data_IF_370830939885
#
_entry.id   IF_370830939885
#
_cell.length_a   1.000
_cell.length_b   1.000
_cell.length_c   1.000
_cell.angle_alpha   90.00
_cell.angle_beta   90.00
_cell.angle_gamma   90.00
#
_symmetry.space_group_name_H-M   'P 1'
#
loop_
_entity.id
_entity.type
_entity.pdbx_description
1 polymer ?
#
# COMPACT_ATOMS: atom_id res chain seq x y z
N UNK A 1 -9.56 -3.47 -10.40
CA UNK A 1 -9.62 -3.25 -8.65
C UNK A 1 -10.44 -4.38 -8.44
N UNK A 2 -10.32 -4.79 -6.90
CA UNK A 2 -10.52 -6.21 -6.35
C UNK A 2 -10.77 -5.28 -5.18
N UNK A 3 -11.82 -5.28 -5.10
CA UNK A 3 -12.62 -4.59 -3.24
C UNK A 3 -13.50 -5.91 -2.89
N UNK A 4 -12.86 -6.61 -1.48
CA UNK A 4 -13.61 -7.19 -0.41
C UNK A 4 -14.83 -6.17 0.61
N UNK A 5 -15.21 -6.50 1.65
CA UNK A 5 -16.47 -6.06 2.13
C UNK A 5 -15.45 -5.59 3.22
N UNK A 6 -16.24 -4.55 3.43
CA UNK A 6 -16.34 -3.50 4.71
C UNK A 6 -14.76 -2.91 5.02
N UNK A 7 -14.47 -2.05 3.21
CA UNK A 7 -13.67 -1.07 3.47
C UNK A 7 -14.15 0.34 3.21
N UNK A 8 -12.99 0.75 4.40
CA UNK A 8 -12.85 2.13 4.43
C UNK A 8 -12.17 3.19 3.91
N UNK A 9 -12.24 3.85 2.66
CA UNK A 9 -11.08 4.66 2.34
C UNK A 9 -11.67 6.22 2.58
N UNK A 10 -10.48 6.84 3.20
CA UNK A 10 -11.26 8.21 3.55
C UNK A 10 -11.12 9.21 2.72
N UNK A 11 -11.08 10.54 2.89
CA UNK A 11 -10.75 11.35 1.80
C UNK A 11 -9.32 11.43 1.41
N UNK A 12 -9.41 11.95 -0.11
CA UNK A 12 -8.00 12.39 -0.47
C UNK A 12 -6.73 10.87 -0.77
N UNK A 13 -7.69 10.14 -0.77
CA UNK A 13 -6.66 8.83 -0.80
C UNK A 13 -6.89 8.23 -2.75
N UNK A 14 -5.21 8.45 -3.15
CA UNK A 14 -5.23 8.05 -4.18
C UNK A 14 -4.88 6.74 -4.75
N UNK A 15 -5.86 6.32 -5.92
CA UNK A 15 -5.62 4.48 -6.09
C UNK A 15 -4.59 4.38 -7.31
N UNK A 16 -3.83 4.71 -7.75
CA UNK A 16 -3.06 4.60 -9.62
C UNK A 16 -3.06 3.12 -9.57
N UNK A 17 -4.07 2.69 -10.37
CA UNK A 17 -4.59 0.99 -10.31
C UNK A 17 -4.64 1.08 -11.98
N UNK A 18 -3.38 1.44 -12.75
CA UNK A 18 -2.85 1.00 -14.34
C UNK A 18 -2.72 -0.47 -14.14
N UNK A 19 -2.05 -0.44 -13.07
CA UNK A 19 -1.60 -2.52 -13.01
C UNK A 19 -2.61 -2.88 -12.43
N UNK A 20 -2.81 -3.85 -10.91
CA UNK A 20 -3.65 -4.36 -10.27
C UNK A 20 -3.76 -4.14 -8.99
N UNK A 21 -5.31 -3.89 -8.52
CA UNK A 21 -5.11 -3.79 -6.85
C UNK A 21 -6.20 -4.37 -6.48
N UNK A 22 -5.63 -4.94 -5.23
CA UNK A 22 -6.34 -5.98 -4.96
C UNK A 22 -6.45 -5.63 -3.28
N UNK A 23 -7.65 -4.81 -2.75
CA UNK A 23 -7.98 -4.80 -0.86
C UNK A 23 -9.27 -5.77 -0.56
N UNK A 24 -8.95 -6.67 0.40
CA UNK A 24 -9.18 -7.56 0.87
C UNK A 24 -10.17 -6.98 2.05
N UNK A 25 -11.09 -8.10 3.15
CA UNK A 25 -12.26 -7.57 3.76
C UNK A 25 -11.75 -6.98 4.94
N UNK A 26 -12.49 -5.90 5.28
CA UNK A 26 -12.21 -5.08 6.63
C UNK A 26 -10.44 -4.19 7.03
N UNK A 27 -10.44 -3.61 5.40
CA UNK A 27 -9.19 -2.49 5.32
C UNK A 27 -9.67 -1.41 5.84
N UNK A 28 -8.82 -0.65 6.39
CA UNK A 28 -8.94 0.98 6.61
C UNK A 28 -7.90 1.34 6.00
N UNK A 29 -8.59 2.58 4.62
CA UNK A 29 -7.45 3.64 4.50
C UNK A 29 -7.96 4.68 5.05
N UNK A 30 -6.62 4.94 5.50
CA UNK A 30 -6.53 6.78 6.07
C UNK A 30 -6.75 7.53 4.70
N UNK A 31 -6.77 9.12 5.50
CA UNK A 31 -7.17 10.24 4.43
C UNK A 31 -5.17 10.21 3.49
N UNK A 32 -5.45 10.81 2.67
CA UNK A 32 -4.65 10.96 1.56
C UNK A 32 -3.55 9.96 1.76
N UNK A 33 -3.65 8.52 1.26
CA UNK A 33 -3.20 7.41 1.32
C UNK A 33 -2.65 7.30 -0.14
N UNK A 34 -1.85 6.89 -0.86
CA UNK A 34 -1.44 6.73 -1.97
C UNK A 34 -1.00 5.77 -2.34
N UNK A 35 -1.64 5.27 -3.57
CA UNK A 35 -1.31 3.30 -4.14
C UNK A 35 -0.47 3.96 -5.07
N UNK A 36 0.36 3.39 -5.45
CA UNK A 36 0.74 3.49 -6.99
C UNK A 36 1.19 1.82 -7.66
N UNK A 37 0.54 1.72 -8.86
CA UNK A 37 0.33 0.08 -9.33
C UNK A 37 1.63 0.55 -10.25
N UNK A 38 2.46 1.94 -10.59
CA UNK A 38 3.13 2.03 -12.01
C UNK A 38 4.11 2.54 -12.24
N UNK A 39 5.71 2.47 -12.37
CA UNK A 39 6.67 3.71 -11.82
C UNK A 39 7.49 3.26 -13.28
N UNK A 40 8.59 4.09 -13.40
CA UNK A 40 9.00 4.53 -14.46
C UNK A 40 10.81 3.34 -13.43
N UNK A 41 11.68 3.00 -15.19
CA UNK A 41 12.34 2.06 -14.92
C UNK A 41 13.77 3.50 -15.20
N UNK A 42 14.56 3.16 -14.11
CA UNK A 42 15.99 4.11 -13.49
C UNK A 42 16.63 3.94 -15.05
N UNK A 43 16.50 3.31 -15.89
CA UNK A 43 17.62 3.31 -17.32
C UNK A 43 16.78 3.55 -18.18
N UNK A 44 15.72 3.79 -18.57
CA UNK A 44 14.74 4.41 -19.29
C UNK A 44 14.07 5.02 -18.72
N UNK A 45 13.42 6.02 -18.47
CA UNK A 45 12.80 6.82 -17.54
C UNK A 45 11.28 7.25 -18.93
N UNK A 46 11.13 7.10 -19.96
CA UNK A 46 10.47 7.93 -21.10
C UNK A 46 9.71 6.79 -21.71
N UNK A 47 10.59 5.83 -21.85
CA UNK A 47 10.09 4.33 -22.18
C UNK A 47 9.83 3.21 -21.81
N UNK A 48 10.33 2.72 -20.58
CA UNK A 48 9.91 1.44 -19.77
C UNK A 48 9.31 1.84 -18.32
N UNK A 49 8.62 1.32 -18.19
CA UNK A 49 7.65 1.28 -17.16
C UNK A 49 7.26 0.04 -16.15
N UNK A 50 7.44 0.05 -15.56
CA UNK A 50 7.32 -1.11 -14.35
C UNK A 50 5.70 -1.24 -13.32
N UNK A 51 5.24 -2.57 -13.78
CA UNK A 51 3.66 -2.56 -13.67
C UNK A 51 4.44 -2.94 -12.11
N UNK A 52 3.17 -2.98 -10.78
CA UNK A 52 3.49 -4.31 -9.98
C UNK A 52 1.92 -4.49 -9.21
N UNK A 53 1.50 -5.24 -9.05
CA UNK A 53 -0.12 -5.44 -8.24
C UNK A 53 0.42 -5.36 -6.76
N UNK A 54 -0.35 -4.51 -5.92
CA UNK A 54 -0.43 -4.14 -4.95
C UNK A 54 -1.82 -4.68 -4.11
N UNK A 55 -1.60 -5.29 -3.37
CA UNK A 55 -2.63 -6.38 -2.29
C UNK A 55 -2.30 -5.86 -1.01
N UNK A 56 -3.58 -5.56 -0.42
CA UNK A 56 -3.64 -5.12 0.68
C UNK A 56 -4.35 -6.47 1.80
N UNK A 57 -3.94 -6.92 2.68
CA UNK A 57 -4.60 -8.36 2.89
C UNK A 57 -5.46 -7.83 4.21
N UNK A 58 -6.39 -8.98 4.78
CA UNK A 58 -7.61 -8.69 5.58
C UNK A 58 -6.82 -8.19 6.53
N UNK A 59 -8.33 -7.09 7.34
CA UNK A 59 -8.00 -5.62 8.38
C UNK A 59 -6.74 -5.24 8.34
N UNK A 60 -5.95 -5.07 7.40
CA UNK A 60 -4.66 -4.14 7.69
C UNK A 60 -5.34 -2.77 7.39
N UNK A 61 -4.37 -2.09 8.18
CA UNK A 61 -4.92 -0.38 8.36
C UNK A 61 -3.98 0.19 7.64
N UNK A 62 -4.14 0.87 6.61
CA UNK A 62 -2.82 1.81 6.20
C UNK A 62 -3.53 3.44 6.80
N UNK A 63 -2.27 4.40 7.27
CA UNK A 63 -2.63 5.40 8.56
C UNK A 63 -2.38 6.19 6.94
N UNK A 64 -2.86 7.73 7.59
CA UNK A 64 -2.96 8.81 7.02
C UNK A 64 -1.39 9.29 6.01
N UNK A 65 -1.88 9.29 5.32
CA UNK A 65 -0.31 9.62 4.15
C UNK A 65 0.41 8.91 3.72
N UNK A 66 0.34 7.71 4.25
CA UNK A 66 1.04 6.79 3.73
C UNK A 66 1.07 6.38 2.25
N UNK A 67 2.32 5.79 2.25
CA UNK A 67 2.36 5.62 0.14
C UNK A 67 3.06 4.41 0.06
N UNK A 68 2.20 3.44 -0.63
CA UNK A 68 2.36 1.64 -1.62
C UNK A 68 3.33 1.60 -2.39
N UNK A 69 4.49 1.67 -2.62
CA UNK A 69 4.67 1.57 -3.58
C UNK A 69 4.03 0.08 -4.53
N UNK A 70 4.77 -0.11 -5.95
CA UNK A 70 4.05 -0.92 -7.15
C UNK A 70 5.18 -2.66 -6.04
N UNK A 71 3.84 -3.58 -6.67
CA UNK A 71 4.24 -4.67 -6.66
C UNK A 71 4.68 -5.01 -5.08
N UNK A 72 3.82 -4.23 -3.81
CA UNK A 72 4.05 -4.08 -2.47
C UNK A 72 2.78 -5.04 -2.38
N UNK A 73 2.56 -6.49 -1.31
CA UNK A 73 1.55 -7.15 -0.47
C UNK A 73 1.87 -6.32 1.17
N UNK A 74 0.32 -5.89 1.71
CA UNK A 74 0.61 -5.54 3.02
C UNK A 74 -0.21 -6.68 3.38
N UNK A 75 0.56 -7.40 4.54
CA UNK A 75 0.26 -8.83 5.60
C UNK A 75 -1.44 -8.20 6.21
N UNK A 76 -1.69 -9.63 6.42
CA UNK A 76 -2.96 -9.19 6.84
C UNK A 76 -2.44 -8.78 8.79
N UNK A 77 -3.93 -8.06 8.61
CA UNK A 77 -4.13 -7.45 10.12
C UNK A 77 -2.52 -6.34 10.29
N UNK A 78 -1.79 -6.07 9.53
CA UNK A 78 -0.49 -5.17 9.54
C UNK A 78 -0.81 -3.89 9.70
N UNK A 79 -0.41 -2.97 10.09
CA UNK A 79 -0.33 -1.63 10.22
C UNK A 79 0.37 -0.54 9.90
N UNK A 80 0.51 0.14 8.54
CA UNK A 80 1.78 0.93 8.13
C UNK A 80 1.02 2.43 8.90
N UNK A 81 2.50 2.43 9.65
CA UNK A 81 2.34 3.59 9.74
C UNK A 81 2.05 5.10 9.40
N UNK A 82 1.95 6.30 10.00
CA UNK A 82 1.34 7.48 9.10
C UNK A 82 2.78 8.03 8.90
N UNK A 83 2.13 8.62 6.95
CA UNK A 83 3.22 9.22 6.40
C UNK A 83 4.31 7.74 6.07
N UNK A 84 4.16 6.90 6.22
CA UNK A 84 5.43 5.64 5.66
C UNK A 84 5.30 5.46 3.99
N UNK A 85 6.49 5.50 3.41
CA UNK A 85 6.43 5.11 2.33
C UNK A 85 6.98 3.57 2.21
N UNK A 86 6.39 2.65 1.90
CA UNK A 86 6.46 1.35 1.62
C UNK A 86 6.70 0.57 0.25
N UNK A 87 8.45 0.31 0.81
CA UNK A 87 9.02 -0.07 -0.78
C UNK A 87 8.65 -1.25 -0.88
N UNK A 88 8.48 -2.46 0.45
CA UNK A 88 8.89 -4.17 -0.06
C UNK A 88 7.66 -4.24 0.94
N UNK A 89 6.95 -5.72 0.54
CA UNK A 89 6.38 -6.60 1.32
C UNK A 89 6.22 -6.27 3.14
N UNK A 90 5.01 -5.82 3.26
CA UNK A 90 4.65 -6.13 5.12
C UNK A 90 4.72 -7.27 5.64
N UNK A 91 4.91 -7.91 6.30
CA UNK A 91 4.47 -8.96 7.06
C UNK A 91 3.07 -9.06 7.24
N UNK A 92 2.49 -10.11 8.20
CA UNK A 92 0.93 -10.44 8.72
C UNK A 92 1.45 -10.00 10.15
N UNK A 93 0.60 -8.96 10.96
CA UNK A 93 0.98 -8.96 12.33
C UNK A 93 2.08 -7.99 12.73
N UNK A 94 2.21 -7.12 11.72
CA UNK A 94 3.32 -6.01 11.99
C UNK A 94 2.97 -4.47 12.24
N UNK A 95 3.70 -3.76 13.12
CA UNK A 95 3.70 -2.11 12.72
C UNK A 95 4.71 -1.62 12.04
N UNK A 96 4.44 -0.96 10.69
CA UNK A 96 5.82 -0.71 10.02
C UNK A 96 5.61 0.83 9.85
N UNK A 97 6.55 1.61 9.70
CA UNK A 97 7.12 3.22 9.53
C UNK A 97 7.81 3.66 8.96
N UNK A 98 8.37 4.93 8.53
CA UNK A 98 9.35 5.63 8.20
C UNK A 98 9.35 5.42 6.58
N UNK A 99 10.42 6.12 6.37
CA UNK A 99 10.86 6.31 4.63
C UNK A 99 12.26 5.96 4.71
N UNK A 100 12.73 4.92 4.00
CA UNK A 100 11.64 3.41 3.38
C UNK A 100 10.99 3.15 4.94
N UNK A 101 9.55 2.71 4.58
CA UNK A 101 9.28 1.42 5.99
C UNK A 101 10.04 0.56 6.18
N UNK A 102 10.11 0.23 8.13
CA UNK A 102 10.63 -0.78 8.64
C UNK A 102 9.39 -1.15 9.40
N UNK A 103 9.94 -2.27 10.08
CA UNK A 103 8.89 -2.72 10.99
C UNK A 103 9.72 -2.50 12.47
N UNK A 104 8.59 -1.33 13.49
CA UNK A 104 8.37 -0.88 14.06
C UNK A 104 8.23 -1.67 15.12
N UNK A 105 7.46 -3.23 15.47
CA UNK A 105 6.75 -3.66 16.45
C UNK A 105 6.34 -5.17 15.85
N UNK A 106 5.59 -5.94 16.72
CA UNK A 106 4.59 -6.97 16.08
C UNK A 106 2.99 -6.56 17.22
N UNK A 107 2.38 -6.97 16.35
CA UNK A 107 1.16 -7.03 17.01
C UNK A 107 0.89 -8.19 17.75
#
# INVERSE_FOLDING_TARGET
MKFGKNITINKGATILSTGQVEIEDNVLIGPEVKIATVDHDFHDRHNLFHFGKVTIKENAWICIGAIICPGVTIGRNAVVGAGAVVTKDVPDNVVVGGNPARIIKKI
#
